data_IF_430588741157
#
_entry.id   IF_430588741157
#
_cell.length_a   1.000
_cell.length_b   1.000
_cell.length_c   1.000
_cell.angle_alpha   90.00
_cell.angle_beta   90.00
_cell.angle_gamma   90.00
#
_symmetry.space_group_name_H-M   'P 1'
#
loop_
_entity.id
_entity.type
_entity.pdbx_description
1 polymer ?
#
# COMPACT_ATOMS: atom_id res chain seq x y z
N UNK A 1 30.23 -35.04 -30.88
CA UNK A 1 29.77 -35.75 -29.93
C UNK A 1 29.25 -35.30 -28.74
N UNK A 2 28.93 -35.75 -27.64
CA UNK A 2 28.48 -35.38 -26.30
C UNK A 2 29.42 -35.29 -25.48
N UNK A 3 29.46 -34.04 -24.48
CA UNK A 3 29.60 -34.30 -22.86
C UNK A 3 28.55 -34.11 -21.99
N UNK A 4 27.95 -35.42 -21.66
CA UNK A 4 27.41 -35.40 -20.59
C UNK A 4 27.92 -35.42 -19.29
N UNK A 5 28.13 -33.92 -18.20
CA UNK A 5 28.52 -34.13 -17.24
C UNK A 5 28.24 -32.89 -15.82
N UNK A 6 27.00 -32.84 -15.54
CA UNK A 6 26.89 -32.79 -13.88
C UNK A 6 27.02 -31.09 -13.92
N UNK A 7 25.94 -30.28 -13.82
CA UNK A 7 25.23 -29.36 -12.15
C UNK A 7 24.09 -29.68 -11.63
N UNK A 8 23.66 -29.67 -10.88
CA UNK A 8 22.58 -29.73 -10.34
C UNK A 8 22.22 -28.09 -9.69
N UNK A 9 21.49 -27.16 -10.63
CA UNK A 9 21.21 -25.95 -9.63
C UNK A 9 19.77 -26.22 -9.59
N UNK A 10 19.36 -26.56 -8.25
CA UNK A 10 18.07 -25.99 -7.29
C UNK A 10 18.27 -24.65 -7.43
N UNK A 11 17.47 -24.00 -7.90
CA UNK A 11 16.97 -22.24 -7.84
C UNK A 11 17.63 -21.36 -8.03
N UNK A 12 18.48 -21.21 -9.04
CA UNK A 12 19.26 -20.45 -9.85
C UNK A 12 18.82 -19.51 -10.98
N UNK A 13 18.42 -18.33 -11.07
CA UNK A 13 17.98 -17.60 -12.55
C UNK A 13 18.93 -17.65 -13.27
N UNK A 14 18.23 -17.71 -14.52
CA UNK A 14 19.24 -17.95 -15.73
C UNK A 14 19.01 -16.39 -15.88
N UNK A 15 19.52 -15.67 -16.04
CA UNK A 15 19.50 -14.54 -16.84
C UNK A 15 20.42 -14.36 -18.26
N UNK A 16 19.25 -15.56 -19.42
CA UNK A 16 19.67 -15.61 -20.74
C UNK A 16 18.98 -14.75 -21.47
N UNK A 17 19.85 -13.59 -22.71
CA UNK A 17 19.29 -12.95 -23.42
C UNK A 17 17.67 -12.85 -23.57
N UNK A 18 17.29 -11.64 -23.44
CA UNK A 18 15.40 -11.52 -23.60
C UNK A 18 14.96 -11.02 -21.55
N UNK A 19 14.83 -10.16 -22.50
CA UNK A 19 14.22 -9.15 -20.75
C UNK A 19 13.53 -10.59 -20.14
N UNK A 20 14.18 -10.66 -18.64
CA UNK A 20 13.65 -12.04 -17.62
C UNK A 20 12.90 -10.35 -17.22
N UNK A 21 12.06 -10.02 -17.45
CA UNK A 21 10.69 -9.74 -16.79
C UNK A 21 10.53 -11.09 -15.61
N UNK A 22 11.15 -11.02 -14.79
CA UNK A 22 10.51 -11.28 -13.17
C UNK A 22 9.66 -10.53 -12.93
N UNK A 23 8.97 -9.93 -13.42
CA UNK A 23 7.58 -8.78 -12.92
C UNK A 23 7.96 -10.40 -11.72
N UNK A 24 8.47 -10.46 -10.35
CA UNK A 24 8.24 -10.59 -9.20
C UNK A 24 7.44 -9.08 -9.09
N UNK A 25 6.11 -8.95 -9.41
CA UNK A 25 5.15 -8.20 -8.62
C UNK A 25 5.91 -8.23 -7.64
N UNK A 26 7.04 -7.30 -6.79
CA UNK A 26 7.65 -7.09 -5.76
C UNK A 26 6.13 -6.79 -4.77
N UNK A 27 5.42 -7.88 -4.06
CA UNK A 27 4.84 -7.70 -3.17
C UNK A 27 5.28 -6.88 -1.79
N UNK A 28 6.44 -6.03 -2.16
CA UNK A 28 7.11 -5.01 -1.32
C UNK A 28 6.29 -4.04 -1.66
N UNK A 29 5.16 -3.71 -0.45
CA UNK A 29 5.27 -2.16 -0.13
C UNK A 29 6.23 -1.32 -0.64
N UNK A 30 6.44 -0.56 -1.60
CA UNK A 30 7.55 0.58 -1.63
C UNK A 30 8.16 1.18 -0.73
N UNK A 31 9.04 1.53 -0.67
CA UNK A 31 9.31 2.08 0.82
C UNK A 31 9.55 3.73 0.07
N UNK A 32 8.87 3.90 -0.66
CA UNK A 32 8.32 5.60 -1.89
C UNK A 32 6.75 5.20 -1.54
N UNK A 33 6.21 4.12 -1.47
CA UNK A 33 4.68 4.51 -1.49
C UNK A 33 4.41 4.24 -0.17
N UNK A 34 5.09 3.84 0.81
CA UNK A 34 4.92 3.56 2.02
C UNK A 34 5.16 5.16 2.87
N UNK A 35 6.58 5.82 2.06
CA UNK A 35 6.34 7.21 2.56
C UNK A 35 5.42 8.10 2.29
N UNK A 36 4.57 7.93 0.87
CA UNK A 36 3.83 9.08 0.36
C UNK A 36 2.72 8.52 1.17
N UNK A 37 2.33 7.36 2.05
CA UNK A 37 0.90 6.96 2.49
C UNK A 37 1.11 7.91 3.74
N UNK A 38 2.52 7.62 4.70
CA UNK A 38 2.27 8.22 5.77
C UNK A 38 2.42 9.63 5.80
N UNK A 39 2.78 10.30 4.79
CA UNK A 39 2.56 11.84 4.31
C UNK A 39 1.06 12.21 4.45
N UNK A 40 0.54 11.69 3.67
CA UNK A 40 -1.33 11.59 3.72
C UNK A 40 -1.63 11.44 4.89
N UNK A 41 -1.28 10.32 5.61
CA UNK A 41 -2.03 10.05 6.91
C UNK A 41 -1.61 11.14 8.24
N UNK A 42 -0.44 11.95 8.10
CA UNK A 42 -0.07 12.74 8.58
C UNK A 42 -0.30 13.97 8.40
N UNK A 43 -0.73 14.62 7.19
CA UNK A 43 -1.65 15.90 6.64
C UNK A 43 -2.77 15.50 6.86
N UNK A 44 -3.77 14.42 6.93
CA UNK A 44 -4.96 14.08 7.17
C UNK A 44 -5.48 14.81 9.01
N UNK A 45 -4.14 14.37 9.52
CA UNK A 45 -4.49 14.32 11.25
C UNK A 45 -3.97 16.08 11.82
N UNK A 46 -3.80 16.76 10.78
CA UNK A 46 -3.13 18.07 10.61
C UNK A 46 -5.02 18.85 10.61
N UNK A 47 -5.40 18.36 8.68
CA UNK A 47 -6.27 18.89 8.39
C UNK A 47 -7.74 18.25 8.54
N UNK A 48 -8.06 17.48 8.83
CA UNK A 48 -9.43 16.86 9.21
C UNK A 48 -9.89 17.72 10.34
N UNK A 49 -11.27 17.93 10.02
CA UNK A 49 -12.23 18.97 10.70
C UNK A 49 -12.81 18.22 12.40
N UNK A 50 -13.04 16.77 12.29
CA UNK A 50 -13.41 16.03 13.26
C UNK A 50 -11.90 15.42 13.18
N UNK A 51 -11.45 16.18 14.64
CA UNK A 51 -10.17 15.59 14.94
C UNK A 51 -10.28 14.03 15.94
N UNK A 52 -11.79 14.41 16.51
CA UNK A 52 -11.75 12.39 17.13
C UNK A 52 -11.97 11.32 16.25
N UNK A 53 -12.66 11.60 15.11
CA UNK A 53 -12.47 10.30 14.17
C UNK A 53 -11.52 10.56 13.87
N UNK A 54 -10.53 11.67 13.12
CA UNK A 54 -9.43 11.10 13.09
C UNK A 54 -8.32 10.95 13.88
N UNK A 55 -8.21 10.89 15.29
CA UNK A 55 -7.62 9.87 16.32
C UNK A 55 -7.97 8.71 15.94
N UNK A 56 -9.47 8.10 16.06
CA UNK A 56 -9.70 6.72 16.23
C UNK A 56 -9.40 6.09 14.36
N UNK A 57 -9.67 6.75 13.48
CA UNK A 57 -9.22 6.08 12.65
C UNK A 57 -7.50 6.06 11.67
N UNK A 58 -7.26 7.18 12.25
CA UNK A 58 -5.69 7.25 11.55
C UNK A 58 -4.92 5.79 12.34
N UNK A 59 -4.29 5.75 13.21
CA UNK A 59 -4.02 4.44 13.90
C UNK A 59 -4.42 3.20 13.09
N UNK A 60 -5.50 3.02 12.38
CA UNK A 60 -5.86 1.84 11.42
C UNK A 60 -5.21 2.31 10.23
N UNK A 61 -4.63 3.26 9.90
CA UNK A 61 -4.26 3.30 8.50
C UNK A 61 -2.66 3.20 8.51
N UNK A 62 -2.49 3.55 9.56
CA UNK A 62 -0.47 3.56 10.16
C UNK A 62 -0.41 2.24 9.91
N UNK A 63 -1.23 1.15 11.01
CA UNK A 63 -0.70 0.15 10.70
C UNK A 63 -0.55 -1.00 9.82
N UNK A 64 -2.32 -0.79 8.90
CA UNK A 64 -2.29 -0.86 7.42
C UNK A 64 -0.68 -1.02 6.67
N UNK A 65 -0.33 0.14 6.87
CA UNK A 65 1.12 0.53 6.21
C UNK A 65 2.36 -0.13 6.41
N UNK A 66 2.43 -0.38 7.68
CA UNK A 66 2.86 -1.47 8.17
C UNK A 66 2.90 -2.98 7.65
N UNK A 67 1.61 -2.89 7.87
CA UNK A 67 1.33 -4.82 7.59
C UNK A 67 -0.02 -4.70 6.65
N UNK A 68 0.63 -4.66 4.79
CA UNK A 68 -0.64 -4.74 4.09
C UNK A 68 -0.85 -6.07 4.31
N UNK A 69 -2.64 -6.37 4.22
CA UNK A 69 -2.86 -7.86 3.84
C UNK A 69 -4.13 -7.16 3.66
N UNK A 70 -5.10 -8.08 2.95
CA UNK A 70 -6.70 -8.10 2.69
C UNK A 70 -7.22 -8.22 4.07
N UNK A 71 -7.32 -8.64 4.73
CA UNK A 71 -7.79 -8.36 6.57
C UNK A 71 -7.82 -6.68 7.18
N UNK A 72 -6.37 -6.22 6.47
CA UNK A 72 -6.21 -4.42 6.89
C UNK A 72 -6.72 -3.78 5.55
N UNK A 73 -7.08 -4.35 4.39
CA UNK A 73 -7.38 -3.72 3.37
C UNK A 73 -9.04 -3.45 3.87
N UNK A 74 -9.74 -3.96 4.14
CA UNK A 74 -10.52 -3.91 4.82
C UNK A 74 -11.42 -2.97 5.73
N UNK A 75 -10.06 -3.07 6.88
CA UNK A 75 -10.23 -2.15 7.71
C UNK A 75 -10.01 -0.47 7.36
N UNK A 76 -9.21 -0.27 6.38
CA UNK A 76 -8.62 0.60 5.69
C UNK A 76 -9.64 1.36 4.79
N UNK A 77 -10.33 0.51 4.32
CA UNK A 77 -11.70 0.98 3.51
C UNK A 77 -12.96 1.65 4.33
N UNK A 78 -12.73 0.55 5.45
CA UNK A 78 -14.11 1.04 6.52
C UNK A 78 -13.33 2.59 7.52
N UNK A 79 -11.94 2.90 7.60
CA UNK A 79 -11.47 3.86 8.33
C UNK A 79 -12.11 5.15 7.51
N UNK A 80 -11.53 4.85 6.01
CA UNK A 80 -11.54 5.77 5.03
C UNK A 80 -13.01 6.40 4.84
N UNK A 81 -14.02 5.73 4.71
CA UNK A 81 -15.13 6.05 4.75
C UNK A 81 -15.71 6.46 5.53
N UNK A 82 -15.31 6.53 6.94
CA UNK A 82 -15.44 7.30 8.35
C UNK A 82 -14.96 8.84 8.17
N UNK A 83 -13.75 8.41 7.92
CA UNK A 83 -13.01 9.48 7.40
C UNK A 83 -13.58 10.63 6.80
N UNK A 84 -14.01 9.95 5.34
CA UNK A 84 -14.68 10.85 4.18
C UNK A 84 -15.99 11.41 5.30
N UNK A 85 -16.81 10.24 5.72
CA UNK A 85 -18.31 10.63 5.98
C UNK A 85 -18.34 11.85 7.13
N UNK A 86 -16.81 12.07 8.28
CA UNK A 86 -16.83 13.03 9.07
C UNK A 86 -16.24 14.35 8.64
N UNK A 87 -15.60 14.08 7.85
CA UNK A 87 -14.67 15.29 6.59
C UNK A 87 -15.84 16.60 5.90
N UNK A 88 -17.27 15.92 5.93
CA UNK A 88 -18.21 16.91 5.47
C UNK A 88 -17.61 17.18 4.06
N UNK A 89 -17.58 18.66 4.08
CA UNK A 89 -17.38 19.36 2.54
C UNK A 89 -16.00 19.93 2.81
N UNK A 90 -14.95 19.58 3.66
CA UNK A 90 -13.46 19.90 3.69
C UNK A 90 -13.11 19.32 2.34
N UNK A 91 -12.98 19.68 1.63
CA UNK A 91 -12.55 19.37 0.08
C UNK A 91 -10.59 18.79 0.70
N UNK A 92 -10.02 19.60 0.95
CA UNK A 92 -8.74 19.00 1.47
C UNK A 92 -8.61 17.86 1.89
N UNK A 93 -9.16 17.30 3.13
CA UNK A 93 -9.93 16.42 3.73
C UNK A 93 -10.03 15.31 2.98
N UNK A 94 -11.23 15.43 2.48
CA UNK A 94 -12.07 14.49 1.14
C UNK A 94 -10.68 14.02 -0.42
N UNK A 95 -10.41 15.15 -0.62
CA UNK A 95 -9.22 14.68 -1.69
C UNK A 95 -7.65 14.04 -0.73
N UNK A 96 -7.20 14.46 -0.11
CA UNK A 96 -6.32 13.23 0.69
C UNK A 96 -6.93 11.93 1.46
N UNK A 97 -8.31 11.96 1.64
CA UNK A 97 -8.92 10.03 1.89
C UNK A 97 -8.86 9.50 0.80
N UNK A 98 -9.79 10.66 -0.53
CA UNK A 98 -9.93 9.48 -1.81
C UNK A 98 -8.36 8.95 -2.58
N UNK A 99 -6.79 10.16 -1.85
CA UNK A 99 -5.79 9.71 -2.36
C UNK A 99 -5.30 8.28 -1.47
N UNK A 100 -5.11 8.40 -0.31
CA UNK A 100 -4.88 7.32 0.36
C UNK A 100 -5.49 6.07 -0.34
N UNK A 101 -7.14 5.96 -0.47
CA UNK A 101 -7.47 4.98 -0.75
C UNK A 101 -7.40 4.25 -2.50
N UNK A 102 -7.12 5.56 -3.43
CA UNK A 102 -6.28 4.93 -4.66
C UNK A 102 -5.37 4.31 -4.61
N UNK A 103 -4.20 4.95 -3.94
CA UNK A 103 -3.05 3.91 -3.48
C UNK A 103 -3.00 2.95 -2.98
N UNK A 104 -4.33 2.92 -1.88
CA UNK A 104 -4.71 0.83 -1.31
C UNK A 104 -5.20 0.20 -2.31
N UNK A 105 -5.42 1.10 -3.39
CA UNK A 105 -6.90 -0.29 -4.26
C UNK A 105 -5.73 -0.08 -5.20
N UNK A 106 -4.69 0.20 -5.35
CA UNK A 106 -4.11 -0.02 -6.42
C UNK A 106 -2.64 -0.85 -5.79
N UNK A 107 -1.92 -0.90 -4.73
CA UNK A 107 -1.00 -1.50 -4.11
C UNK A 107 -1.28 -2.39 -3.13
N UNK A 108 -2.27 -2.94 -2.80
CA UNK A 108 -2.49 -4.27 -1.76
C UNK A 108 -3.42 -4.93 -1.88
N UNK A 109 -3.41 -6.34 -1.65
CA UNK A 109 -4.19 -7.59 -2.49
C UNK A 109 -5.08 -6.64 -1.93
N UNK A 110 -6.39 -7.63 -2.92
CA UNK A 110 -7.45 -7.46 -3.20
C UNK A 110 -8.36 -8.98 -3.21
#
# INVERSE_FOLDING_TARGET
>A
MNFNGSVNFNGGVQNLGGTNKVTQTNYYFDAALRGELETRIAALRTVHPDPATAEREIPILEEAVRRPSLENRERVDTALERLATNAGNTRTALEAVAAIGALVAAHWPG
#
